data_IF_491190964464
#
_entry.id   IF_491190964464
#
_cell.length_a   1.000
_cell.length_b   1.000
_cell.length_c   1.000
_cell.angle_alpha   90.00
_cell.angle_beta   90.00
_cell.angle_gamma   90.00
#
_symmetry.space_group_name_H-M   'P 1'
#
loop_
_entity.id
_entity.type
_entity.pdbx_description
1 polymer ?
#
# COMPACT_ATOMS: atom_id res chain seq x y z
N UNK A 1 36.98 -30.06 -23.58
CA UNK A 1 36.42 -29.51 -22.61
C UNK A 1 36.52 -28.40 -22.07
N UNK A 2 36.16 -27.30 -22.70
CA UNK A 2 37.11 -25.51 -22.14
C UNK A 2 35.40 -25.29 -21.33
N UNK A 3 35.36 -25.07 -19.49
CA UNK A 3 34.39 -24.26 -19.00
C UNK A 3 35.12 -22.82 -19.18
N UNK A 4 33.81 -22.11 -19.81
CA UNK A 4 33.76 -21.09 -19.83
C UNK A 4 33.57 -20.11 -18.42
N UNK A 5 34.12 -19.27 -18.54
CA UNK A 5 34.56 -18.69 -17.17
C UNK A 5 33.49 -17.42 -17.14
N UNK A 6 32.07 -17.51 -17.85
CA UNK A 6 31.44 -16.20 -17.47
C UNK A 6 30.75 -16.06 -16.33
N UNK A 7 31.21 -17.09 -15.44
CA UNK A 7 29.98 -16.87 -14.22
C UNK A 7 30.85 -16.25 -12.72
N UNK A 8 32.31 -15.56 -12.84
CA UNK A 8 32.98 -14.95 -12.49
C UNK A 8 32.23 -13.67 -11.78
N UNK A 9 31.41 -12.51 -12.36
CA UNK A 9 30.83 -11.37 -11.62
C UNK A 9 29.31 -11.33 -11.27
N UNK A 10 28.42 -12.55 -11.41
CA UNK A 10 27.25 -13.32 -10.42
C UNK A 10 27.82 -13.57 -9.61
N UNK A 11 28.48 -14.74 -9.23
CA UNK A 11 29.52 -15.29 -8.02
C UNK A 11 29.70 -13.84 -6.83
N UNK A 12 30.80 -12.90 -7.71
CA UNK A 12 31.43 -11.87 -7.09
C UNK A 12 29.83 -10.73 -6.28
N UNK A 13 29.03 -10.62 -7.18
CA UNK A 13 28.02 -10.11 -6.51
C UNK A 13 27.00 -10.96 -5.40
N UNK A 14 26.86 -12.21 -5.91
CA UNK A 14 26.09 -13.19 -4.72
C UNK A 14 26.97 -12.63 -3.03
N UNK A 15 28.52 -12.83 -3.55
CA UNK A 15 29.07 -12.77 -2.12
C UNK A 15 29.03 -11.79 -1.82
N UNK A 16 29.34 -10.68 -2.35
CA UNK A 16 28.91 -9.21 -2.02
C UNK A 16 27.25 -8.75 -1.22
N UNK A 17 26.40 -9.24 -1.66
CA UNK A 17 25.38 -9.25 -1.16
C UNK A 17 24.93 -9.85 0.15
N UNK A 18 25.86 -11.42 0.54
CA UNK A 18 25.74 -12.06 1.79
C UNK A 18 26.81 -11.30 2.30
N UNK A 19 27.66 -10.44 2.35
CA UNK A 19 28.62 -10.14 2.99
C UNK A 19 27.75 -8.74 3.47
N UNK A 20 27.01 -7.89 2.38
CA UNK A 20 26.45 -6.93 3.13
C UNK A 20 25.20 -6.98 4.41
N UNK A 21 24.27 -8.37 3.98
CA UNK A 21 23.40 -9.26 4.68
C UNK A 21 24.23 -9.29 6.37
N UNK A 22 25.04 -9.95 6.32
CA UNK A 22 26.04 -10.23 7.28
C UNK A 22 26.16 -9.02 8.31
N UNK A 23 27.04 -7.69 7.49
CA UNK A 23 27.20 -6.53 8.08
C UNK A 23 26.07 -5.82 8.35
N UNK A 24 25.18 -5.81 8.09
CA UNK A 24 23.35 -5.48 8.95
C UNK A 24 23.31 -6.23 10.10
N UNK A 25 23.17 -7.66 10.18
CA UNK A 25 22.98 -8.80 10.74
C UNK A 25 23.51 -8.24 11.89
N UNK A 26 25.26 -8.23 11.66
CA UNK A 26 26.22 -7.61 12.72
C UNK A 26 26.03 -6.44 13.23
N UNK A 27 25.39 -5.18 12.59
CA UNK A 27 24.84 -4.15 13.02
C UNK A 27 24.00 -4.15 13.66
N UNK A 28 22.62 -5.07 13.45
CA UNK A 28 21.54 -5.21 14.25
C UNK A 28 21.81 -6.05 15.80
N UNK A 29 22.63 -6.71 15.59
CA UNK A 29 23.04 -7.35 16.83
C UNK A 29 23.85 -6.79 17.61
N UNK A 30 24.65 -5.58 17.08
CA UNK A 30 26.05 -4.56 17.86
C UNK A 30 24.72 -3.27 18.10
N UNK A 31 24.05 -2.82 17.77
CA UNK A 31 22.37 -2.25 18.08
C UNK A 31 21.88 -2.71 19.35
N UNK A 32 21.37 -4.17 19.13
CA UNK A 32 20.72 -4.60 20.40
C UNK A 32 21.29 -4.81 21.29
N UNK A 33 23.02 -5.23 21.28
CA UNK A 33 23.64 -5.10 23.02
C UNK A 33 23.94 -3.59 23.47
N UNK A 34 24.16 -2.53 21.98
CA UNK A 34 24.19 -1.20 23.09
C UNK A 34 22.71 -0.82 23.46
N UNK A 35 21.70 -0.82 23.09
CA UNK A 35 20.68 -0.80 23.38
C UNK A 35 20.02 -1.73 24.53
N UNK A 36 20.48 -2.44 24.66
CA UNK A 36 20.14 -3.97 25.89
C UNK A 36 21.41 -3.17 27.09
N UNK A 37 22.30 -2.58 26.98
CA UNK A 37 23.18 -1.78 27.57
C UNK A 37 22.90 -0.75 28.08
N UNK A 38 21.41 0.35 27.03
CA UNK A 38 21.19 1.17 27.63
C UNK A 38 19.64 1.07 28.62
N UNK A 39 19.35 0.20 28.40
CA UNK A 39 18.14 -0.41 29.55
C UNK A 39 17.87 0.27 31.01
N UNK A 40 17.00 0.88 31.01
CA UNK A 40 17.09 1.20 32.36
C UNK A 40 16.52 -0.23 33.63
N UNK A 41 17.17 -0.20 34.61
CA UNK A 41 17.16 -1.72 35.57
C UNK A 41 16.69 -1.15 36.89
N UNK A 42 16.23 0.06 36.90
CA UNK A 42 16.10 0.94 38.35
C UNK A 42 14.36 0.69 38.27
N UNK A 43 13.78 -0.09 39.02
CA UNK A 43 12.51 -0.55 39.71
C UNK A 43 11.99 0.70 39.73
N UNK A 44 12.69 1.48 40.23
CA UNK A 44 11.84 3.29 40.81
C UNK A 44 11.23 3.95 39.55
N UNK A 45 12.42 3.82 38.77
CA UNK A 45 12.01 4.48 37.44
C UNK A 45 11.60 3.69 36.70
N UNK A 46 11.57 2.43 36.53
CA UNK A 46 10.66 1.90 35.54
C UNK A 46 9.16 1.61 35.99
N UNK A 47 8.64 1.69 37.47
CA UNK A 47 7.44 2.51 38.16
C UNK A 47 6.69 3.26 37.39
N UNK A 48 8.13 4.76 37.76
CA UNK A 48 7.39 5.87 37.34
C UNK A 48 7.15 5.90 35.68
N UNK A 49 7.76 5.38 34.54
CA UNK A 49 7.60 5.38 33.23
C UNK A 49 6.07 4.36 33.18
N UNK A 50 6.05 3.18 33.84
CA UNK A 50 4.90 2.72 33.57
C UNK A 50 3.90 3.40 34.10
N UNK A 51 3.51 4.04 35.19
CA UNK A 51 2.57 4.94 35.66
C UNK A 51 2.54 6.13 34.87
N UNK A 52 3.19 7.26 34.25
CA UNK A 52 3.27 7.85 32.71
C UNK A 52 2.57 7.40 31.36
N UNK A 53 3.30 5.98 31.38
CA UNK A 53 2.57 5.34 30.30
C UNK A 53 0.92 4.76 30.46
N UNK A 54 0.71 4.54 31.64
CA UNK A 54 -0.69 4.05 31.74
C UNK A 54 -1.37 5.44 31.76
N UNK A 55 -1.16 6.40 32.83
CA UNK A 55 -2.12 7.78 32.59
C UNK A 55 -1.83 8.52 30.72
N UNK A 56 -0.80 8.71 30.24
CA UNK A 56 -0.96 8.94 28.72
C UNK A 56 -1.67 8.34 27.92
N UNK A 57 -1.79 6.84 28.18
CA UNK A 57 -2.17 5.45 27.38
C UNK A 57 -4.13 6.29 28.14
N UNK A 58 -4.54 6.16 29.32
CA UNK A 58 -5.57 6.40 29.98
C UNK A 58 -6.27 7.56 29.15
N UNK A 59 -5.72 8.66 28.65
CA UNK A 59 -5.32 10.33 28.74
C UNK A 59 -6.12 9.85 26.91
N UNK A 60 -5.23 9.06 26.32
CA UNK A 60 -5.72 8.76 24.71
C UNK A 60 -7.05 8.21 24.56
N UNK A 61 -6.67 7.14 25.21
CA UNK A 61 -8.95 6.40 25.20
C UNK A 61 -9.47 7.33 26.03
N UNK A 62 -9.26 7.99 26.55
CA UNK A 62 -10.61 9.29 26.79
C UNK A 62 -10.69 10.28 26.08
N UNK A 63 -9.45 10.76 25.13
CA UNK A 63 -9.57 11.56 23.97
C UNK A 63 -10.06 10.49 22.39
N UNK A 64 -10.01 9.81 22.53
CA UNK A 64 -10.38 8.80 21.60
C UNK A 64 -12.03 8.21 21.67
N UNK A 65 -12.17 8.08 23.37
CA UNK A 65 -14.18 8.33 23.40
C UNK A 65 -14.76 9.56 23.19
N UNK A 66 -13.99 10.39 23.48
CA UNK A 66 -14.47 11.68 23.41
C UNK A 66 -15.02 12.65 22.17
N UNK A 67 -13.49 11.33 20.86
CA UNK A 67 -13.88 11.89 19.43
C UNK A 67 -15.02 11.42 19.05
N UNK A 68 -15.12 9.72 19.48
CA UNK A 68 -16.47 8.92 18.94
C UNK A 68 -17.44 9.62 18.90
N UNK A 69 -17.46 10.15 20.52
CA UNK A 69 -19.20 10.76 21.54
C UNK A 69 -19.07 12.16 20.26
N UNK A 70 -18.04 12.54 19.98
CA UNK A 70 -18.41 13.99 19.08
C UNK A 70 -18.64 13.61 17.92
N UNK A 71 -18.20 12.54 17.41
CA UNK A 71 -18.14 12.57 16.14
C UNK A 71 -19.61 11.97 15.66
N UNK A 72 -20.29 11.09 16.95
CA UNK A 72 -21.54 10.18 16.54
C UNK A 72 -22.70 11.55 17.44
N UNK A 73 -22.18 12.53 18.11
CA UNK A 73 -22.96 14.13 17.78
C UNK A 73 -23.34 15.28 16.76
N UNK A 74 -22.10 14.90 15.61
CA UNK A 74 -22.20 15.57 15.09
C UNK A 74 -22.95 14.96 13.65
N UNK A 75 -22.87 13.95 13.33
CA UNK A 75 -23.80 12.66 12.61
C UNK A 75 -25.24 12.91 12.77
N UNK A 76 -25.64 13.36 13.98
CA UNK A 76 -26.90 13.20 14.50
C UNK A 76 -27.55 14.57 13.89
N UNK A 77 -26.54 15.69 14.50
CA UNK A 77 -26.89 17.25 14.00
C UNK A 77 -27.10 17.32 12.50
N UNK A 78 -26.30 16.60 11.68
CA UNK A 78 -26.06 16.72 10.31
C UNK A 78 -27.70 16.07 9.71
N UNK A 79 -27.95 15.18 10.64
CA UNK A 79 -29.24 14.21 9.74
C UNK A 79 -30.43 15.32 10.41
N UNK A 80 -30.23 15.89 11.94
CA UNK A 80 -31.15 17.06 11.96
C UNK A 80 -31.53 18.28 11.21
N UNK A 81 -30.20 18.77 10.95
CA UNK A 81 -29.55 19.83 9.84
C UNK A 81 -30.71 19.35 8.99
N UNK A 82 -30.48 18.67 8.23
CA UNK A 82 -31.34 18.23 6.93
C UNK A 82 -32.38 18.61 7.02
N UNK A 83 -32.98 17.58 7.70
CA UNK A 83 -34.28 17.75 8.15
C UNK A 83 -34.55 18.63 8.56
N UNK A 84 -33.85 20.17 8.81
CA UNK A 84 -34.74 21.36 9.63
C UNK A 84 -35.31 22.68 8.76
N UNK A 85 -34.96 22.73 7.07
CA UNK A 85 -35.09 22.73 6.19
C UNK A 85 -36.85 22.52 5.74
N UNK A 86 -37.30 22.47 6.50
CA UNK A 86 -38.63 22.24 5.92
C UNK A 86 -39.54 23.72 7.05
N UNK A 87 -39.80 24.40 6.12
CA UNK A 87 -41.07 25.65 6.97
C UNK A 87 -41.63 25.13 7.45
N UNK A 88 -41.87 25.47 9.08
CA UNK A 88 -42.83 25.43 9.87
C UNK A 88 -44.07 26.18 9.67
N UNK A 89 -44.92 25.50 9.27
CA UNK A 89 -46.14 25.45 8.59
C UNK A 89 -46.99 25.48 9.90
N UNK A 90 -47.65 26.33 10.39
CA UNK A 90 -48.46 26.54 11.39
C UNK A 90 -49.69 25.34 11.80
N UNK A 91 -49.58 24.34 11.95
CA UNK A 91 -50.59 23.87 11.98
C UNK A 91 -51.29 23.77 13.45
N UNK A 92 -52.46 23.05 13.34
CA UNK A 92 -53.56 23.49 14.08
C UNK A 92 -53.49 21.72 14.92
N UNK A 93 -53.56 21.97 16.55
CA UNK A 93 -54.05 20.83 17.71
C UNK A 93 -54.18 19.84 16.72
N UNK A 94 -55.36 19.94 16.29
CA UNK A 94 -56.50 18.92 15.52
C UNK A 94 -55.83 18.43 14.40
N UNK A 95 -54.79 18.83 13.41
CA UNK A 95 -54.36 18.20 12.14
C UNK A 95 -53.30 17.27 13.01
N UNK A 96 -52.24 17.56 14.15
CA UNK A 96 -51.54 17.02 14.67
C UNK A 96 -51.93 15.63 15.44
N UNK A 97 -53.24 16.10 15.87
CA UNK A 97 -53.88 14.97 16.35
C UNK A 97 -54.06 13.68 15.58
N UNK A 98 -54.87 14.03 14.23
CA UNK A 98 -54.39 13.21 12.85
C UNK A 98 -53.69 12.87 12.78
N UNK A 99 -52.66 13.42 12.07
CA UNK A 99 -51.41 13.12 11.74
C UNK A 99 -50.66 11.72 12.99
N UNK A 100 -50.75 12.17 13.82
CA UNK A 100 -49.96 11.59 14.95
C UNK A 100 -50.81 9.78 15.35
N UNK A 101 -52.17 9.90 15.03
CA UNK A 101 -53.70 8.88 14.55
C UNK A 101 -53.20 7.76 13.61
N UNK A 102 -52.49 8.71 12.40
CA UNK A 102 -51.97 8.15 11.00
C UNK A 102 -51.00 7.13 11.52
N UNK A 103 -49.97 8.15 11.78
CA UNK A 103 -48.75 7.22 12.14
C UNK A 103 -48.48 6.63 13.01
N UNK A 104 -49.25 6.23 14.07
CA UNK A 104 -49.83 5.20 14.80
C UNK A 104 -50.13 4.04 14.41
N UNK A 105 -51.04 4.09 13.01
CA UNK A 105 -51.98 3.14 11.89
C UNK A 105 -50.74 2.42 11.19
N UNK A 106 -50.40 3.29 10.83
CA UNK A 106 -49.56 3.09 9.79
C UNK A 106 -48.11 1.86 10.62
N UNK A 107 -47.67 2.07 12.07
CA UNK A 107 -46.74 1.83 12.77
C UNK A 107 -47.34 0.22 12.63
N UNK A 108 -49.10 0.54 13.70
CA UNK A 108 -48.99 -1.23 13.91
C UNK A 108 -49.32 -2.07 12.28
N UNK A 109 -49.58 -1.42 11.22
CA UNK A 109 -50.07 -2.21 9.57
C UNK A 109 -48.20 -3.08 9.66
N UNK A 110 -47.38 -1.91 9.91
CA UNK A 110 -46.11 -2.23 9.08
C UNK A 110 -45.30 -3.50 10.67
N UNK A 111 -46.32 -3.33 11.60
CA UNK A 111 -45.50 -4.42 12.43
C UNK A 111 -46.08 -5.90 12.62
N UNK A 112 -47.73 -5.47 11.98
CA UNK A 112 -48.87 -7.08 11.26
C UNK A 112 -47.80 -7.62 10.14
N UNK A 113 -47.85 -6.70 9.44
CA UNK A 113 -47.01 -7.24 8.06
C UNK A 113 -45.93 -7.95 8.65
N UNK A 114 -44.81 -7.39 9.11
CA UNK A 114 -43.83 -7.86 9.89
C UNK A 114 -44.22 -9.29 10.87
N UNK A 115 -44.76 -9.60 11.10
CA UNK A 115 -45.42 -10.32 11.92
C UNK A 115 -46.16 -12.01 11.15
N UNK A 116 -46.80 -11.23 10.02
CA UNK A 116 -46.98 -11.95 9.12
C UNK A 116 -46.10 -13.03 7.98
N UNK A 117 -45.16 -11.74 7.98
CA UNK A 117 -44.13 -12.23 7.13
C UNK A 117 -43.07 -13.09 7.59
N UNK A 118 -42.57 -12.53 9.22
CA UNK A 118 -41.79 -14.00 10.25
C UNK A 118 -43.06 -15.63 10.46
N UNK A 119 -44.03 -15.16 10.25
CA UNK A 119 -44.71 -16.72 10.16
C UNK A 119 -44.91 -16.95 8.83
N UNK A 120 -44.53 -16.15 7.48
CA UNK A 120 -44.40 -16.95 6.52
C UNK A 120 -43.45 -17.16 5.88
N UNK A 121 -42.34 -17.77 6.90
CA UNK A 121 -41.10 -18.45 6.75
C UNK A 121 -41.08 -20.18 6.49
N UNK A 122 -41.99 -20.33 5.02
CA UNK A 122 -41.71 -22.11 4.93
C UNK A 122 -40.31 -22.01 4.38
N UNK A 123 -39.57 -22.59 5.42
CA UNK A 123 -38.59 -23.59 5.22
C UNK A 123 -38.43 -24.02 3.67
N UNK A 124 -38.26 -23.44 2.85
CA UNK A 124 -38.11 -24.08 1.43
C UNK A 124 -36.69 -24.92 1.35
N UNK A 125 -36.32 -25.69 1.40
CA UNK A 125 -35.37 -26.94 1.49
C UNK A 125 -35.18 -26.53 -0.37
N UNK A 126 -34.55 -25.81 -0.48
CA UNK A 126 -34.03 -26.08 -1.73
C UNK A 126 -32.74 -26.44 -1.61
N UNK A 127 -32.06 -27.68 -1.96
CA UNK A 127 -30.57 -27.60 -2.55
C UNK A 127 -30.14 -26.78 -2.90
N UNK A 128 -29.07 -25.65 -2.32
CA UNK A 128 -28.23 -25.11 -2.98
C UNK A 128 -27.36 -25.80 -4.34
N UNK A 129 -27.53 -25.39 -5.49
CA UNK A 129 -26.79 -25.85 -6.57
C UNK A 129 -25.31 -25.31 -5.89
N UNK A 130 -24.35 -26.09 -5.81
CA UNK A 130 -23.08 -25.08 -6.23
C UNK A 130 -22.76 -24.30 -7.46
N UNK A 131 -21.63 -23.26 -6.95
CA UNK A 131 -21.57 -22.18 -8.17
C UNK A 131 -20.34 -22.66 -8.41
N UNK A 132 -20.28 -23.28 -9.73
CA UNK A 132 -19.05 -24.20 -10.64
C UNK A 132 -18.26 -23.33 -11.05
N UNK A 133 -18.29 -21.53 -10.89
CA UNK A 133 -17.67 -20.55 -11.16
C UNK A 133 -17.03 -19.87 -10.38
N UNK A 134 -17.16 -19.96 -9.01
CA UNK A 134 -15.86 -19.69 -7.78
C UNK A 134 -14.44 -20.42 -8.20
N UNK A 135 -13.65 -20.45 -8.35
CA UNK A 135 -12.25 -20.85 -8.16
C UNK A 135 -11.94 -20.35 -6.91
N UNK A 136 -12.21 -21.80 -6.00
CA UNK A 136 -11.53 -21.61 -4.65
C UNK A 136 -9.87 -21.23 -5.10
N UNK A 137 -9.82 -20.04 -5.04
CA UNK A 137 -8.14 -19.64 -4.91
C UNK A 137 -7.85 -19.68 -3.38
N UNK A 138 -7.27 -20.81 -3.16
CA UNK A 138 -6.71 -21.55 -1.58
C UNK A 138 -6.53 -20.14 -0.58
N UNK A 139 -7.40 -20.32 0.37
CA UNK A 139 -7.84 -19.35 1.82
C UNK A 139 -6.51 -19.46 2.07
N UNK A 140 -5.21 -19.12 1.88
CA UNK A 140 -4.02 -18.87 2.23
C UNK A 140 -4.45 -17.45 3.37
N UNK A 141 -4.89 -18.17 4.33
CA UNK A 141 -5.08 -18.16 5.83
C UNK A 141 -3.78 -17.62 6.30
N UNK A 142 -3.43 -16.50 5.70
CA UNK A 142 -1.85 -16.10 6.25
C UNK A 142 -1.79 -16.12 8.03
N UNK A 143 -1.79 -16.94 9.04
CA UNK A 143 -2.21 -16.88 10.31
C UNK A 143 -1.26 -16.31 10.89
N UNK A 144 0.19 -16.35 10.29
CA UNK A 144 1.27 -15.80 10.65
C UNK A 144 2.12 -14.79 9.92
N UNK A 145 2.92 -13.77 10.37
CA UNK A 145 3.50 -12.65 9.30
C UNK A 145 4.21 -13.08 8.30
N UNK A 146 4.84 -14.17 8.47
CA UNK A 146 6.10 -14.42 7.45
C UNK A 146 5.52 -15.05 6.39
N UNK A 147 3.88 -15.86 6.18
CA UNK A 147 3.16 -16.36 5.59
C UNK A 147 2.66 -15.18 4.44
N UNK A 148 1.96 -13.82 5.03
CA UNK A 148 1.60 -13.04 4.85
C UNK A 148 2.22 -12.26 4.04
N UNK A 149 3.73 -11.78 3.96
CA UNK A 149 4.46 -11.52 4.09
C UNK A 149 4.92 -12.01 1.90
N UNK A 150 4.67 -13.10 2.53
CA UNK A 150 5.07 -14.12 0.76
C UNK A 150 4.10 -13.67 0.17
N UNK A 151 2.82 -14.57 0.57
CA UNK A 151 1.45 -14.31 -0.31
C UNK A 151 1.16 -12.76 -1.05
N UNK A 152 2.25 -11.53 -0.06
CA UNK A 152 2.09 -10.01 -0.75
C UNK A 152 3.36 -9.38 -1.77
N UNK A 153 4.76 -10.93 -1.48
CA UNK A 153 5.63 -10.66 -2.33
C UNK A 153 5.41 -10.74 -3.93
N UNK A 154 4.30 -11.55 -3.95
CA UNK A 154 4.23 -12.11 -5.43
C UNK A 154 3.58 -10.87 -6.07
N UNK A 155 4.81 -10.24 -6.58
CA UNK A 155 4.87 -8.97 -7.86
C UNK A 155 5.38 -7.82 -6.79
N UNK A 156 6.49 -7.91 -6.65
CA UNK A 156 7.11 -6.67 -6.69
C UNK A 156 7.04 -5.82 -8.39
N UNK A 157 6.40 -5.33 -8.02
CA UNK A 157 6.33 -4.35 -9.51
C UNK A 157 7.57 -3.00 -9.19
N UNK A 158 8.63 -3.34 -10.12
CA UNK A 158 9.55 -2.47 -9.91
C UNK A 158 9.39 -1.18 -9.97
N UNK A 159 8.77 -0.17 -8.81
CA UNK A 159 8.68 1.17 -8.73
C UNK A 159 10.25 1.88 -9.02
N UNK A 160 10.21 2.23 -10.34
CA UNK A 160 11.16 2.76 -11.21
C UNK A 160 11.07 3.09 -12.43
N UNK A 161 11.26 4.17 -13.28
CA UNK A 161 10.79 4.25 -14.15
C UNK A 161 11.76 3.87 -15.12
N UNK A 162 11.98 2.42 -15.70
CA UNK A 162 12.47 1.56 -16.47
C UNK A 162 12.98 2.67 -17.62
N UNK A 163 14.36 3.30 -17.25
CA UNK A 163 14.97 3.56 -18.56
C UNK A 163 15.09 2.65 -19.86
N UNK A 164 14.27 2.93 -20.53
CA UNK A 164 14.60 1.84 -21.96
C UNK A 164 15.88 1.48 -22.22
N UNK A 165 16.17 -0.07 -21.69
CA UNK A 165 17.28 -0.29 -21.77
C UNK A 165 17.82 -0.29 -23.61
N UNK A 166 18.17 0.56 -24.31
CA UNK A 166 18.55 0.85 -25.33
C UNK A 166 19.77 -0.02 -25.63
N UNK A 167 20.03 -0.96 -26.37
CA UNK A 167 21.58 -1.89 -26.83
C UNK A 167 22.22 -0.73 -27.57
N UNK A 168 23.72 -1.12 -27.28
CA UNK A 168 24.54 -0.56 -28.15
C UNK A 168 23.95 -0.46 -29.79
N UNK A 169 23.55 -1.47 -30.20
CA UNK A 169 23.73 -2.36 -31.48
C UNK A 169 22.15 -1.65 -32.27
N UNK A 170 21.77 -1.10 -31.04
CA UNK A 170 20.08 0.17 -31.54
C UNK A 170 20.76 1.71 -31.53
N UNK A 171 21.20 1.99 -30.77
CA UNK A 171 22.02 2.93 -30.75
C UNK A 171 23.14 3.35 -32.05
N UNK A 172 23.78 2.26 -32.56
CA UNK A 172 24.62 2.07 -33.51
C UNK A 172 23.59 2.55 -34.85
N UNK A 173 22.88 1.25 -35.06
CA UNK A 173 21.70 2.15 -36.11
C UNK A 173 21.16 3.07 -36.24
N UNK A 174 20.59 3.46 -35.17
CA UNK A 174 20.33 4.89 -35.42
C UNK A 174 21.73 5.81 -35.92
N UNK A 175 22.18 5.89 -35.18
CA UNK A 175 23.15 7.35 -35.14
C UNK A 175 24.13 7.09 -36.40
N UNK A 176 24.41 5.74 -36.83
CA UNK A 176 24.94 5.85 -38.45
C UNK A 176 24.54 6.41 -39.32
N UNK A 177 23.15 6.04 -39.78
CA UNK A 177 23.14 6.70 -41.07
C UNK A 177 23.28 8.71 -40.44
N UNK A 178 22.85 8.86 -39.57
CA UNK A 178 22.87 10.52 -39.28
C UNK A 178 24.49 10.99 -38.98
N UNK A 179 25.12 10.13 -39.12
CA UNK A 179 26.39 10.74 -39.14
C UNK A 179 27.34 10.82 -39.67
N UNK A 180 26.98 9.72 -41.29
CA UNK A 180 27.26 9.40 -42.72
C UNK A 180 26.96 10.63 -43.13
N UNK A 181 25.51 11.19 -42.92
CA UNK A 181 25.15 12.20 -43.93
C UNK A 181 26.05 13.57 -43.34
N UNK A 182 26.28 13.76 -41.96
CA UNK A 182 26.70 14.71 -41.65
C UNK A 182 28.22 14.43 -41.83
N UNK A 183 28.77 13.91 -41.55
CA UNK A 183 30.68 13.70 -41.52
C UNK A 183 30.85 12.44 -43.10
N UNK A 184 30.69 12.93 -44.13
CA UNK A 184 30.92 11.74 -45.60
C UNK A 184 32.48 11.60 -45.66
N UNK A 185 33.01 12.31 -45.10
CA UNK A 185 34.20 12.10 -45.62
C UNK A 185 35.45 11.34 -44.68
N UNK A 186 34.47 10.68 -43.54
CA UNK A 186 35.03 9.90 -42.81
C UNK A 186 34.95 8.08 -42.60
N UNK A 187 35.91 7.94 -42.83
CA UNK A 187 36.00 6.32 -42.97
C UNK A 187 35.00 5.11 -41.68
N UNK A 188 34.24 4.29 -42.20
CA UNK A 188 32.87 3.71 -40.98
C UNK A 188 33.54 2.81 -39.86
N UNK A 189 35.19 2.90 -39.71
CA UNK A 189 35.60 2.63 -38.69
C UNK A 189 35.98 3.57 -37.94
N UNK A 190 36.33 5.18 -38.20
CA UNK A 190 35.89 6.14 -37.37
C UNK A 190 34.67 6.72 -36.87
N UNK A 191 33.74 6.39 -37.97
CA UNK A 191 32.59 6.61 -37.37
C UNK A 191 31.81 5.71 -36.20
N UNK A 192 32.35 4.43 -36.30
CA UNK A 192 31.96 3.63 -35.39
C UNK A 192 32.80 3.94 -34.05
N UNK A 193 33.97 4.67 -34.29
CA UNK A 193 34.52 5.16 -32.80
C UNK A 193 33.65 6.61 -32.27
N UNK A 194 33.49 7.66 -32.97
CA UNK A 194 32.67 8.28 -32.59
C UNK A 194 31.54 7.78 -32.05
N UNK A 195 30.79 7.05 -32.47
CA UNK A 195 29.66 6.53 -32.20
C UNK A 195 29.71 5.88 -30.86
N UNK A 196 30.63 5.24 -30.37
CA UNK A 196 31.25 4.51 -29.86
C UNK A 196 31.44 5.43 -28.45
N UNK A 197 32.25 7.03 -28.72
CA UNK A 197 32.44 7.74 -27.83
C UNK A 197 31.01 8.84 -27.12
N UNK A 198 30.13 9.24 -28.33
CA UNK A 198 28.96 9.51 -28.07
C UNK A 198 27.77 8.51 -27.06
N UNK A 199 28.24 7.21 -26.99
CA UNK A 199 27.78 6.03 -26.55
C UNK A 199 28.09 5.98 -25.17
N UNK A 200 29.11 6.18 -25.05
CA UNK A 200 29.77 6.09 -23.65
C UNK A 200 29.40 7.43 -23.07
N UNK A 201 29.07 8.38 -23.11
CA UNK A 201 28.76 10.10 -22.89
C UNK A 201 27.06 10.00 -22.98
N UNK A 202 26.52 9.55 -23.46
CA UNK A 202 24.88 9.49 -23.55
C UNK A 202 24.05 8.71 -22.44
N UNK A 203 22.80 9.34 -22.08
CA UNK A 203 22.45 9.08 -20.49
C UNK A 203 21.98 7.45 -20.95
N UNK A 204 21.76 7.22 -22.38
CA UNK A 204 20.91 6.14 -22.57
C UNK A 204 21.66 4.82 -22.56
N UNK A 205 23.31 5.27 -22.24
CA UNK A 205 24.14 3.83 -21.85
C UNK A 205 23.72 3.26 -20.83
N UNK A 206 23.40 2.34 -20.03
CA UNK A 206 23.58 1.56 -19.10
C UNK A 206 24.38 2.21 -17.88
N UNK A 207 25.55 2.29 -18.77
CA UNK A 207 26.52 2.47 -17.35
C UNK A 207 26.46 3.77 -16.96
N UNK A 208 25.85 4.84 -17.35
CA UNK A 208 26.06 6.37 -17.27
C UNK A 208 24.22 6.48 -16.67
N UNK A 209 23.51 5.85 -16.91
CA UNK A 209 22.09 6.18 -15.69
C UNK A 209 22.51 5.93 -14.72
N UNK A 210 22.90 5.42 -13.62
CA UNK A 210 23.47 4.89 -12.74
C UNK A 210 24.20 6.05 -12.17
N UNK A 211 25.33 6.79 -12.82
CA UNK A 211 25.92 8.16 -12.43
C UNK A 211 25.06 9.35 -12.59
N UNK A 212 23.73 9.15 -13.12
CA UNK A 212 22.61 10.41 -13.39
C UNK A 212 21.89 10.49 -12.06
N UNK A 213 21.55 8.86 -11.88
CA UNK A 213 20.62 8.77 -10.40
C UNK A 213 21.31 9.67 -9.22
N UNK A 214 22.70 8.78 -9.09
CA UNK A 214 23.04 9.37 -7.44
C UNK A 214 23.89 10.77 -7.63
N UNK A 215 23.30 12.03 -8.35
CA UNK A 215 23.82 13.18 -8.70
C UNK A 215 22.80 14.00 -8.01
N UNK A 216 23.01 14.39 -6.74
CA UNK A 216 22.19 15.18 -5.61
C UNK A 216 21.95 16.68 -6.54
N UNK A 217 20.63 16.85 -6.68
CA UNK A 217 19.67 17.80 -7.06
C UNK A 217 20.55 18.76 -6.37
N UNK A 218 21.37 20.23 -6.91
CA UNK A 218 21.59 21.34 -6.98
C UNK A 218 20.73 22.45 -6.96
#
# INVERSE_FOLDING_TARGET
MVKKTSDGGNKLGAKARKAEREREEKERIAKAKEDATWEETDKKIIQKLRRKEEEERKKQEAETRRKELKAAYEKEMEIIGEKSQNPQTKVTHHQLYLEKKKKEEALKKEEEEKIKARNKITVQTHEIEENLNRVILDDSWASSADQALNALSGTSTPTGSKISKITYTEFESRRLPELKISKPKMTLSQLKNTIRKEWMRSPENPYNANNLINKPLS
#
